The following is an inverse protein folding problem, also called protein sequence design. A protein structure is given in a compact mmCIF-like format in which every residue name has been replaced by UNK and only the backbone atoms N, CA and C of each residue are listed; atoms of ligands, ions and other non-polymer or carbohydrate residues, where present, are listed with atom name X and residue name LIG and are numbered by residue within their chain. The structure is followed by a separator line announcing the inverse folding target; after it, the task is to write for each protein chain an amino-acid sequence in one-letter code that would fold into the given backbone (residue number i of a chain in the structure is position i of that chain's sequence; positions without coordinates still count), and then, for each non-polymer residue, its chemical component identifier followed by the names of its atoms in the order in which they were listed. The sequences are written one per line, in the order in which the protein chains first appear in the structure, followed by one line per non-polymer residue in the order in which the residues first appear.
data_IF_061420259771
#
_entry.id   IF_061420259771
#
_cell.length_a   1.000
_cell.length_b   1.000
_cell.length_c   1.000
_cell.angle_alpha   90.00
_cell.angle_beta   90.00
_cell.angle_gamma   90.00
#
_symmetry.space_group_name_H-M   'P 1'
#
loop_
_entity.id
_entity.type
_entity.pdbx_description
1 polymer ?
#
# COMPACT_ATOMS: atom_id res chain seq x y z
N UNK A 1 2.72 12.40 -8.09
CA UNK A 1 1.98 12.32 -9.57
C UNK A 1 0.37 12.99 -9.26
N UNK A 2 0.36 13.30 -10.41
CA UNK A 2 -1.64 13.96 -10.30
C UNK A 2 -2.55 12.63 -10.72
N UNK A 3 -3.44 12.84 -10.04
CA UNK A 3 -4.98 12.44 -9.59
C UNK A 3 -4.90 11.20 -11.26
N UNK A 4 -4.82 11.98 -12.60
CA UNK A 4 -5.55 11.11 -13.88
C UNK A 4 -4.18 9.98 -14.39
N UNK A 5 -2.73 10.54 -13.61
CA UNK A 5 -1.76 9.33 -13.74
C UNK A 5 -2.30 8.46 -12.35
N UNK A 6 -2.30 8.93 -11.67
CA UNK A 6 -2.29 7.80 -10.61
C UNK A 6 -3.65 6.71 -10.73
N UNK A 7 -4.77 7.15 -11.07
CA UNK A 7 -5.73 6.42 -11.49
C UNK A 7 -5.01 5.21 -12.55
N UNK A 8 -4.96 5.58 -14.02
CA UNK A 8 -4.18 5.38 -14.98
C UNK A 8 -3.10 4.15 -14.00
N UNK A 9 -1.87 4.37 -13.55
CA UNK A 9 -1.25 3.24 -12.95
C UNK A 9 -1.57 2.57 -11.86
N UNK A 10 -2.76 2.74 -11.08
CA UNK A 10 -3.34 1.84 -10.52
C UNK A 10 -4.21 0.68 -11.37
N UNK A 11 -4.60 1.05 -12.19
CA UNK A 11 -5.47 -0.27 -13.10
C UNK A 11 -4.80 -0.56 -13.47
N UNK A 12 -3.70 -0.13 -14.11
CA UNK A 12 -2.32 -1.16 -14.58
C UNK A 12 -1.54 -2.28 -13.78
N UNK A 13 -1.53 -1.46 -12.26
CA UNK A 13 -0.91 -2.51 -11.41
C UNK A 13 -2.21 -3.59 -10.92
N UNK A 14 -3.23 -2.96 -10.89
CA UNK A 14 -4.41 -4.03 -10.08
C UNK A 14 -5.41 -3.55 -11.22
N UNK A 15 -5.36 -4.77 -12.09
CA UNK A 15 -6.55 -4.53 -13.28
C UNK A 15 -8.05 -4.77 -12.47
N UNK A 16 -8.01 -5.53 -11.22
CA UNK A 16 -9.78 -5.36 -10.85
C UNK A 16 -9.86 -4.35 -9.86
N UNK A 17 -9.13 -3.23 -9.93
CA UNK A 17 -9.70 -2.11 -8.62
C UNK A 17 -11.42 -1.37 -9.49
N UNK A 18 -11.95 -1.17 -8.16
CA UNK A 18 -12.86 -0.66 -8.20
C UNK A 18 -12.77 0.92 -8.71
N UNK A 19 -13.78 1.81 -8.83
CA UNK A 19 -13.78 3.04 -9.60
C UNK A 19 -14.42 4.02 -8.21
N UNK A 20 -15.22 3.29 -7.06
CA UNK A 20 -15.48 3.82 -6.03
C UNK A 20 -14.26 4.34 -5.23
N UNK A 21 -13.72 2.83 -4.88
CA UNK A 21 -12.11 3.04 -4.55
C UNK A 21 -11.20 4.06 -4.55
N UNK A 22 -11.27 4.29 -6.33
CA UNK A 22 -10.41 5.81 -6.61
C UNK A 22 -10.91 6.38 -6.33
N UNK A 23 -12.14 6.72 -5.81
CA UNK A 23 -13.02 8.09 -5.39
C UNK A 23 -12.76 7.95 -4.22
N UNK A 24 -12.63 7.38 -3.31
CA UNK A 24 -12.51 7.20 -1.64
C UNK A 24 -10.78 7.85 -1.78
N UNK A 25 -9.65 7.12 -2.46
CA UNK A 25 -8.49 7.47 -2.54
C UNK A 25 -8.32 9.15 -3.17
N UNK A 26 -9.02 9.49 -3.84
CA UNK A 26 -8.78 10.98 -4.57
C UNK A 26 -10.14 11.55 -3.29
N UNK A 27 -10.88 11.45 -2.43
CA UNK A 27 -11.51 11.86 -1.09
C UNK A 27 -10.32 12.25 0.14
N UNK A 28 -9.74 11.22 0.34
CA UNK A 28 -8.26 11.09 1.04
C UNK A 28 -7.57 11.85 0.66
N UNK A 29 -6.90 11.72 -0.41
CA UNK A 29 -5.82 12.81 -1.13
C UNK A 29 -5.90 14.70 -1.14
N UNK A 30 -7.42 14.88 -0.93
CA UNK A 30 -7.98 15.75 -1.02
C UNK A 30 -8.55 16.30 0.41
N UNK A 31 -8.17 15.81 1.55
CA UNK A 31 -7.99 16.23 3.31
C UNK A 31 -7.11 16.76 3.53
N UNK A 32 -7.52 18.03 4.09
CA UNK A 32 -6.46 19.19 4.93
C UNK A 32 -5.51 18.53 5.24
N UNK A 33 -5.61 17.49 6.15
CA UNK A 33 -4.90 17.11 7.00
C UNK A 33 -3.70 16.63 6.24
N UNK A 34 -4.10 15.93 5.08
CA UNK A 34 -2.83 14.91 4.40
C UNK A 34 -2.55 15.61 3.07
N UNK A 35 -3.15 17.00 3.22
CA UNK A 35 -2.04 18.06 1.77
C UNK A 35 -1.35 18.66 2.91
N UNK A 36 -2.04 19.03 3.99
CA UNK A 36 -0.70 20.04 5.03
C UNK A 36 0.20 19.08 5.48
N UNK A 37 0.28 17.17 5.36
CA UNK A 37 1.46 16.81 6.13
C UNK A 37 2.24 16.28 5.23
N UNK A 38 1.77 16.06 3.65
CA UNK A 38 2.65 15.23 2.67
C UNK A 38 2.33 15.94 1.32
N UNK A 39 1.05 16.07 1.51
CA UNK A 39 0.65 17.15 0.01
C UNK A 39 0.01 15.58 -1.15
N UNK A 40 -0.61 16.28 -1.70
CA UNK A 40 -1.49 15.50 -2.63
C UNK A 40 -0.41 14.87 -3.34
N UNK A 41 0.21 15.25 -4.29
CA UNK A 41 1.31 14.74 -5.41
C UNK A 41 2.16 13.15 -4.56
N UNK A 42 2.93 13.91 -3.63
CA UNK A 42 3.70 12.68 -2.48
C UNK A 42 2.48 11.78 -2.33
N UNK A 43 1.46 11.98 -1.64
CA UNK A 43 0.65 11.25 -0.79
C UNK A 43 0.10 9.92 -2.22
N UNK A 44 -0.14 10.30 -3.71
CA UNK A 44 -0.38 9.77 -4.96
C UNK A 44 0.54 8.39 -4.85
N UNK A 45 1.91 9.27 -5.13
CA UNK A 45 3.39 8.68 -5.39
C UNK A 45 3.48 7.49 -3.94
N UNK A 46 3.28 7.83 -2.78
CA UNK A 46 3.73 6.95 -1.82
C UNK A 46 2.58 5.83 -1.42
N UNK A 47 1.45 6.08 -2.11
CA UNK A 47 -0.03 4.99 -2.06
C UNK A 47 0.20 4.01 -3.35
N UNK A 48 0.89 4.24 -4.45
CA UNK A 48 0.86 3.91 -5.16
C UNK A 48 2.40 2.42 -4.90
N UNK A 49 3.53 3.24 -4.89
CA UNK A 49 4.34 2.51 -4.59
C UNK A 49 4.12 1.41 -2.97
N UNK A 50 3.55 1.68 -2.34
CA UNK A 50 3.27 0.73 -1.35
C UNK A 50 2.52 0.14 -1.72
N UNK A 51 1.41 -0.11 -2.34
CA UNK A 51 0.19 -0.56 -3.18
C UNK A 51 1.59 -1.69 -3.96
N UNK A 52 2.21 -1.65 -4.73
CA UNK A 52 3.09 -2.08 -5.37
C UNK A 52 3.79 -3.26 -4.75
N UNK A 53 4.19 -2.80 -3.38
CA UNK A 53 4.84 -3.60 -2.36
C UNK A 53 3.89 -4.28 -1.89
N UNK A 54 3.27 -4.33 -1.31
CA UNK A 54 1.68 -5.24 -1.12
C UNK A 54 1.86 -6.26 -2.48
N UNK A 55 1.60 -6.03 -3.20
CA UNK A 55 1.75 -6.72 -4.52
C UNK A 55 2.70 -7.97 -4.63
N UNK A 56 3.97 -6.94 -4.55
CA UNK A 56 5.45 -7.80 -4.80
C UNK A 56 5.25 -8.91 -3.47
N UNK A 57 4.98 -8.65 -2.27
CA UNK A 57 4.96 -9.40 -1.30
C UNK A 57 3.78 -10.22 -0.53
N UNK A 58 2.97 -9.62 -0.77
CA UNK A 58 1.61 -10.51 -0.60
C UNK A 58 0.86 -10.72 -1.78
N UNK A 59 0.99 -10.47 -2.91
CA UNK A 59 0.58 -10.58 -3.77
C UNK A 59 -0.84 -9.88 -4.43
N UNK A 60 -1.15 -10.18 -5.79
CA UNK A 60 -2.11 -8.96 -6.31
C UNK A 60 -3.63 -9.39 -5.72
N UNK A 61 -4.06 -10.27 -5.25
CA UNK A 61 -5.19 -10.71 -4.71
C UNK A 61 -5.37 -9.56 -3.16
N UNK A 62 -4.51 -10.10 -2.48
CA UNK A 62 -4.24 -9.15 -0.89
C UNK A 62 -4.40 -7.58 -0.87
N UNK A 63 -3.05 -6.81 -2.47
CA UNK A 63 -3.46 -5.56 -2.63
C UNK A 63 -4.52 -5.09 -3.42
N UNK A 64 -5.12 -5.73 -4.42
CA UNK A 64 -6.80 -5.52 -4.77
C UNK A 64 -7.72 -5.27 -4.07
N UNK A 65 -7.29 -6.33 -2.69
CA UNK A 65 -8.40 -6.62 -1.73
C UNK A 65 -8.61 -5.30 -0.89
N UNK A 66 -7.22 -4.75 -0.39
CA UNK A 66 -7.09 -3.96 0.57
C UNK A 66 -7.44 -2.42 -0.46
N UNK A 67 -6.65 -2.53 -1.43
CA UNK A 67 -7.33 -1.10 -2.28
C UNK A 67 -8.85 -0.76 -2.43
N UNK A 68 -9.58 -1.98 -2.76
CA UNK A 68 -10.88 -1.99 -3.32
C UNK A 68 -11.71 -1.81 -2.24
N UNK A 69 -10.97 -1.70 -0.41
CA UNK A 69 -11.85 -1.66 0.66
C UNK A 69 -12.08 -0.49 1.11
N UNK A 70 -10.97 0.72 0.52
CA UNK A 70 -11.52 1.63 0.21
C UNK A 70 -13.23 2.32 -0.05
N UNK A 71 -14.14 1.74 -0.63
CA UNK A 71 -15.19 1.90 -0.30
C UNK A 71 -15.81 1.95 1.00
N UNK A 72 -15.00 1.30 1.82
CA UNK A 72 -15.64 1.32 3.24
C UNK A 72 -14.57 2.16 4.31
N UNK A 73 -13.40 1.97 4.18
CA UNK A 73 -12.06 2.34 5.07
C UNK A 73 -11.12 2.63 4.31
N UNK A 74 -10.71 3.86 3.81
CA UNK A 74 -9.42 4.27 3.20
C UNK A 74 -7.58 4.36 3.92
N UNK A 75 -7.19 2.95 3.73
CA UNK A 75 -5.89 2.83 4.06
C UNK A 75 -5.03 4.10 3.88
N UNK A 76 -4.15 4.67 4.56
CA UNK A 76 -2.81 5.51 4.36
C UNK A 76 -1.66 4.48 3.98
N UNK A 77 -1.29 5.19 3.02
CA UNK A 77 -0.04 4.61 2.33
C UNK A 77 1.35 3.95 3.46
N UNK A 78 1.31 4.26 4.50
CA UNK A 78 1.90 3.91 5.59
C UNK A 78 1.28 2.78 6.56
N UNK A 79 -0.33 2.50 6.20
CA UNK A 79 -1.17 1.34 6.61
C UNK A 79 -0.75 -0.02 5.70
N UNK A 80 -0.59 0.31 4.78
CA UNK A 80 -0.83 -0.70 3.45
C UNK A 80 -0.02 -2.12 3.83
N UNK A 81 0.88 -2.02 4.33
CA UNK A 81 2.05 -2.86 4.25
C UNK A 81 1.83 -4.15 5.65
N UNK A 82 1.78 -2.91 6.43
CA UNK A 82 0.73 -3.52 8.22
C UNK A 82 -0.38 -4.53 7.85
N UNK A 83 -1.23 -4.09 7.30
CA UNK A 83 -2.48 -4.31 6.78
C UNK A 83 -2.26 -5.68 6.26
N UNK A 84 -1.49 -5.82 5.29
CA UNK A 84 -0.88 -6.99 4.18
C UNK A 84 -0.22 -8.05 5.23
N UNK A 85 0.31 -7.67 6.06
CA UNK A 85 0.91 -8.69 7.19
C UNK A 85 -0.12 -9.09 7.86
N UNK A 86 -1.04 -8.44 8.73
CA UNK A 86 -2.35 -9.09 9.21
C UNK A 86 -2.89 -9.73 8.61
N UNK A 87 -3.31 -9.52 7.57
CA UNK A 87 -4.03 -10.19 6.57
C UNK A 87 -3.38 -11.72 6.34
N UNK A 88 -1.73 -11.72 6.21
CA UNK A 88 -1.09 -13.13 6.17
C UNK A 88 -1.07 -13.90 7.43
N UNK A 89 -1.62 -13.54 8.28
CA UNK A 89 -1.52 -13.27 9.86
C UNK A 89 -2.93 -14.10 9.93
N UNK A 90 -3.62 -14.25 9.26
CA UNK A 90 -4.73 -14.53 9.00
C UNK A 90 -6.64 -13.58 9.53
N UNK A 91 -5.90 -12.33 9.75
CA UNK A 91 -7.23 -11.19 10.29
C UNK A 91 -7.81 -10.88 9.10
N UNK A 92 -9.16 -10.33 8.99
CA UNK A 92 -9.61 -10.33 7.82
C UNK A 92 -9.76 -8.44 7.71
N UNK A 93 -9.86 -7.76 6.45
CA UNK A 93 -9.87 -6.27 6.51
C UNK A 93 -10.90 -5.47 7.00
N UNK A 94 -12.45 -6.10 7.44
CA UNK A 94 -12.90 -5.59 8.13
C UNK A 94 -12.48 -4.98 9.66
N UNK A 95 -11.97 -6.37 10.47
CA UNK A 95 -11.43 -6.64 11.63
C UNK A 95 -10.27 -5.56 11.49
N UNK A 96 -9.78 -5.72 10.24
CA UNK A 96 -8.20 -4.19 11.13
C UNK A 96 -8.76 -3.37 10.67
N UNK A 97 -10.04 -3.19 10.01
CA UNK A 97 -10.39 -1.39 10.03
C UNK A 97 -10.98 -1.02 10.87
N UNK A 98 -11.65 -1.92 11.67
CA UNK A 98 -12.36 -1.94 12.88
C UNK A 98 -11.67 -1.39 13.88
N UNK A 99 -10.29 -2.08 14.08
CA UNK A 99 -9.44 -1.99 15.38
C UNK A 99 -9.15 -0.73 15.12
N UNK A 100 -8.85 -0.21 13.94
CA UNK A 100 -8.25 1.07 13.50
C UNK A 100 -9.50 2.48 13.64
N UNK A 101 -9.88 2.08 13.71
CA UNK A 101 -11.21 2.82 14.08
C UNK A 101 -11.84 2.72 15.82
N UNK A 102 -11.68 2.03 15.78
CA UNK A 102 -11.67 1.88 17.54
C UNK A 102 -10.73 2.47 18.61
N UNK A 103 -9.59 1.90 18.30
CA UNK A 103 -8.26 1.97 18.88
C UNK A 103 -7.25 2.97 18.16
N UNK A 104 -7.78 3.61 17.39
CA UNK A 104 -6.78 5.06 16.51
C UNK A 104 -6.18 5.75 17.28
N UNK A 105 -4.65 5.65 17.10
CA UNK A 105 -3.72 6.56 18.32
C UNK A 105 -3.35 6.13 20.00
N UNK A 106 -3.89 4.69 19.74
CA UNK A 106 -3.05 4.04 20.48
C UNK A 106 -1.78 3.47 20.18
N UNK A 107 -1.36 1.88 20.28
CA UNK A 107 0.03 1.47 20.16
C UNK A 107 0.21 1.36 18.24
N UNK A 108 1.03 1.25 17.69
CA UNK A 108 1.21 0.89 16.10
C UNK A 108 0.61 -0.43 15.98
N UNK A 109 -0.47 -0.59 15.45
CA UNK A 109 -1.01 -1.62 15.36
C UNK A 109 -1.10 -1.92 13.07
N UNK A 110 -1.13 -1.83 12.32
CA UNK A 110 -0.82 -1.70 11.21
C UNK A 110 -0.06 -1.33 10.67
N UNK A 111 1.25 0.01 11.15
CA UNK A 111 2.09 0.72 10.58
C UNK A 111 3.67 -0.27 9.77
N UNK A 112 4.16 0.59 9.33
CA UNK A 112 5.19 -0.08 8.39
C UNK A 112 6.08 -0.62 9.87
N UNK A 113 6.87 -1.63 9.61
CA UNK A 113 7.78 -1.94 10.61
C UNK A 113 9.14 -1.25 10.37
N UNK A 114 10.32 -0.69 10.78
CA UNK A 114 11.56 0.06 10.58
C UNK A 114 12.26 -0.34 8.89
N UNK A 115 12.24 -1.87 9.24
CA UNK A 115 12.82 -2.22 8.14
C UNK A 115 11.88 -2.24 6.17
N UNK A 116 10.89 -1.60 6.53
CA UNK A 116 9.38 -1.64 5.70
C UNK A 116 9.39 -0.02 5.29
N UNK A 117 9.52 0.99 6.23
CA UNK A 117 9.17 2.42 6.26
C UNK A 117 10.93 3.09 5.58
N UNK A 118 12.12 2.43 5.62
CA UNK A 118 13.22 2.05 5.03
C UNK A 118 13.48 1.71 3.66
N UNK A 119 12.60 0.93 3.57
CA UNK A 119 12.01 0.75 1.77
C UNK A 119 11.23 1.22 0.84
N UNK A 120 10.00 1.87 1.75
CA UNK A 120 9.21 2.70 1.05
C UNK A 120 10.19 4.13 0.55
N UNK A 121 10.57 4.50 1.54
CA UNK A 121 11.40 5.67 1.67
C UNK A 121 12.22 5.32 0.23
N UNK A 122 13.13 4.61 0.43
CA UNK A 122 13.94 4.82 -0.69
C UNK A 122 13.14 4.13 -1.97
N UNK A 123 12.44 3.83 -1.92
CA UNK A 123 11.43 3.36 -3.63
C UNK A 123 11.00 4.57 -3.95
N UNK A 124 10.36 4.99 -2.77
CA UNK A 124 9.64 6.59 -2.82
C UNK A 124 10.44 8.06 -3.89
N UNK A 125 11.52 7.73 -3.10
CA UNK A 125 12.74 8.73 -3.48
C UNK A 125 13.47 8.61 -5.01
N UNK A 126 13.40 6.83 -5.04
CA UNK A 126 13.42 6.79 -6.81
C UNK A 126 11.91 6.87 -7.50
N UNK A 127 11.00 6.92 -7.16
CA UNK A 127 10.17 6.71 -7.99
C UNK A 127 9.86 8.20 -7.91
N UNK A 128 10.04 8.83 -7.19
CA UNK A 128 9.78 10.87 -7.83
C UNK A 128 11.03 10.99 -8.49
N UNK A 129 12.49 10.85 -8.23
CA UNK A 129 13.60 11.20 -8.88
C UNK A 129 14.38 10.61 -10.25
N UNK A 130 13.70 9.52 -10.56
CA UNK A 130 14.41 8.19 -11.37
C UNK A 130 14.05 7.76 -12.43
N UNK A 131 12.96 7.14 -11.56
CA UNK A 131 12.18 5.93 -12.47
C UNK A 131 11.18 7.10 -13.08
N UNK A 132 10.17 6.29 -14.69
CA UNK A 132 9.23 6.72 -15.04
C UNK A 132 8.34 5.75 -14.85
N UNK A 133 8.72 4.64 -14.76
CA UNK A 133 7.86 3.48 -14.20
C UNK A 133 8.42 1.98 -13.57
N UNK A 134 7.60 1.67 -12.48
CA UNK A 134 7.55 0.89 -11.97
C UNK A 134 8.97 -0.12 -12.43
N UNK A 135 8.97 -0.86 -13.31
CA UNK A 135 9.94 -1.43 -14.09
C UNK A 135 11.03 -1.32 -14.12
N UNK A 136 11.33 0.13 -13.97
CA UNK A 136 12.53 0.96 -13.59
C UNK A 136 13.63 0.48 -12.56
N UNK A 137 12.45 0.29 -11.13
CA UNK A 137 12.96 0.26 -9.69
C UNK A 137 13.70 -1.06 -9.69
N UNK A 138 14.03 -1.88 -10.46
CA UNK A 138 14.97 -3.33 -10.56
C UNK A 138 14.67 -3.84 -8.75
N UNK A 139 13.23 -4.04 -8.64
CA UNK A 139 12.80 -4.65 -7.59
C UNK A 139 13.97 -5.95 -7.45
N UNK A 140 14.87 -6.54 -6.26
CA UNK A 140 15.13 -7.68 -5.90
C UNK A 140 14.41 -8.47 -6.21
N UNK A 141 14.70 -9.81 -7.20
CA UNK A 141 13.57 -11.03 -6.96
C UNK A 141 13.58 -11.39 -5.62
N UNK A 142 12.32 -11.82 -4.94
CA UNK A 142 12.00 -12.56 -3.83
C UNK A 142 13.17 -13.59 -3.22
N UNK A 143 13.29 -13.47 -2.33
CA UNK A 143 14.52 -14.55 -1.75
C UNK A 143 14.06 -15.74 -1.72
N UNK A 144 14.62 -16.43 -2.77
CA UNK A 144 14.16 -18.29 -3.05
C UNK A 144 13.47 -18.64 -1.73
N UNK A 145 12.11 -19.35 -1.46
CA UNK A 145 12.10 -20.15 -0.33
C UNK A 145 12.26 -20.91 -0.01
N UNK A 146 12.99 -20.90 1.10
CA UNK A 146 13.19 -22.37 1.79
C UNK A 146 12.43 -23.25 1.76
N UNK A 147 12.72 -24.43 0.62
CA UNK A 147 11.58 -25.37 1.19
C UNK A 147 12.06 -26.23 2.35
N UNK A 148 11.47 -26.51 3.43
CA UNK A 148 11.73 -27.16 4.63
C UNK A 148 11.86 -28.33 4.22
N UNK A 149 13.36 -28.93 3.86
CA UNK A 149 13.38 -30.15 3.74
C UNK A 149 13.02 -31.17 5.13
N UNK A 150 11.77 -31.36 4.93
CA UNK A 150 11.65 -32.64 5.97
C UNK A 150 12.57 -33.84 6.17
N UNK A 151 13.09 -33.90 6.87
CA UNK A 151 13.95 -34.77 7.36
C UNK A 151 13.38 -36.10 7.96
N UNK A 152 13.41 -36.99 7.28
CA UNK A 152 12.97 -38.24 8.04
C UNK A 152 13.35 -38.83 9.27
#
# INVERSE_FOLDING_TARGET
MRKEEFDFRVRLLLPQVSETALEGYTQLAEDPEVEETMGRSTFYDSLYVDLALVKRDHGEAIATDLFNYAETYTFNPFELRGAARLIADGWKIPEIANHMIEHGGEEPFCEYTPEEEMESEALLWLFQNKAKTFGDLCLPDPPPQEQSMEMG
#
